data_IF_517285780808
#
_entry.id   IF_517285780808
#
_cell.length_a   1.000
_cell.length_b   1.000
_cell.length_c   1.000
_cell.angle_alpha   90.00
_cell.angle_beta   90.00
_cell.angle_gamma   90.00
#
_symmetry.space_group_name_H-M   'P 1'
#
loop_
_entity.id
_entity.type
_entity.pdbx_description
1 polymer ?
#
# COMPACT_ATOMS: atom_id res chain seq x y z
N UNK A 1 -0.75 0.65 6.66
CA UNK A 1 -0.75 0.21 5.58
C UNK A 1 -1.85 0.80 4.83
N UNK A 2 -1.43 1.16 3.73
CA UNK A 2 -2.06 2.11 3.09
C UNK A 2 -2.36 2.61 1.49
N UNK A 3 -3.41 2.42 0.83
CA UNK A 3 -3.49 2.24 -0.56
C UNK A 3 -3.45 3.32 -0.92
N UNK A 4 -2.19 3.62 -2.31
CA UNK A 4 -2.30 4.93 -3.01
C UNK A 4 -2.74 4.21 -4.60
N UNK A 5 -3.56 4.86 -4.60
CA UNK A 5 -4.38 4.62 -6.00
C UNK A 5 -4.62 5.89 -7.03
N UNK A 6 -4.62 5.53 -8.46
CA UNK A 6 -4.74 6.11 -9.38
C UNK A 6 -3.38 7.36 -9.70
N UNK A 7 -2.65 6.39 -9.39
CA UNK A 7 -1.11 6.93 -10.10
C UNK A 7 -1.05 6.62 -11.38
N UNK A 8 -0.50 7.64 -11.82
CA UNK A 8 0.04 7.46 -13.35
C UNK A 8 0.51 6.03 -13.45
N UNK A 9 0.12 5.22 -14.42
CA UNK A 9 0.81 3.93 -15.17
C UNK A 9 2.37 4.05 -15.13
N UNK A 10 3.44 3.43 -14.53
CA UNK A 10 4.93 3.51 -14.84
C UNK A 10 5.25 2.16 -13.81
N UNK A 11 7.03 2.39 -13.92
CA UNK A 11 7.51 1.12 -14.02
C UNK A 11 7.77 0.22 -14.57
N UNK A 12 7.94 -1.58 -14.33
CA UNK A 12 8.07 -2.37 -15.40
C UNK A 12 7.17 -2.91 -15.49
N UNK A 13 6.11 -2.63 -14.63
CA UNK A 13 4.93 -3.81 -15.17
C UNK A 13 4.02 -3.18 -15.16
N UNK A 14 4.06 -1.67 -15.65
CA UNK A 14 2.99 -0.34 -15.55
C UNK A 14 1.58 0.21 -14.77
N UNK A 15 1.99 -0.43 -13.60
CA UNK A 15 1.56 -0.26 -11.93
C UNK A 15 0.97 1.22 -12.26
N UNK A 16 -0.26 1.13 -11.99
CA UNK A 16 -1.25 2.40 -11.28
C UNK A 16 -2.03 2.66 -9.78
N UNK A 17 -1.07 1.62 -8.93
CA UNK A 17 -1.76 0.99 -7.38
C UNK A 17 -0.38 1.47 -7.01
N UNK A 18 -0.09 1.17 -5.70
CA UNK A 18 0.49 0.54 -4.66
C UNK A 18 0.21 0.72 -3.22
N UNK A 19 0.23 -0.44 -2.30
CA UNK A 19 -0.05 -0.54 -1.62
C UNK A 19 1.02 -0.17 -0.51
N UNK A 20 1.82 0.71 0.24
CA UNK A 20 2.78 1.20 1.47
C UNK A 20 2.29 0.18 2.68
N UNK A 21 3.39 -0.45 3.04
CA UNK A 21 3.49 -1.25 4.48
C UNK A 21 4.63 -0.38 5.04
N UNK A 22 4.31 -0.35 6.07
CA UNK A 22 5.67 0.20 7.44
C UNK A 22 4.91 -0.91 8.18
N UNK A 23 6.31 -1.54 8.95
CA UNK A 23 6.47 -2.31 10.14
C UNK A 23 6.63 -1.42 11.25
N UNK A 24 6.22 -1.51 12.31
CA UNK A 24 6.32 -0.14 13.26
C UNK A 24 7.42 -1.13 14.41
N UNK A 25 7.75 -2.23 14.31
CA UNK A 25 9.36 -2.94 14.80
C UNK A 25 10.29 -2.25 14.37
N UNK A 26 10.76 -2.57 12.84
CA UNK A 26 12.10 -2.39 12.29
C UNK A 26 11.97 -1.23 11.95
N UNK A 27 11.00 -0.02 11.80
CA UNK A 27 10.52 0.45 11.00
C UNK A 27 10.79 0.34 9.25
N UNK A 28 11.12 -0.43 8.58
CA UNK A 28 11.33 -0.50 7.79
C UNK A 28 9.51 -0.30 7.01
N UNK A 29 9.90 0.10 5.50
CA UNK A 29 9.17 0.07 4.79
C UNK A 29 9.01 -0.29 3.43
N UNK A 30 8.34 -1.03 3.08
CA UNK A 30 7.70 -1.91 1.20
C UNK A 30 6.50 -1.13 1.04
N UNK A 31 6.93 -0.95 -0.49
CA UNK A 31 5.93 -0.85 -1.26
C UNK A 31 5.51 -1.80 -2.37
N UNK A 32 4.46 -2.25 -2.09
CA UNK A 32 4.05 -3.20 -3.22
C UNK A 32 3.08 -2.89 -4.46
N UNK A 33 3.54 -3.10 -5.69
CA UNK A 33 3.06 -1.96 -6.83
C UNK A 33 1.91 -3.07 -7.06
N UNK A 34 0.49 -2.56 -7.71
CA UNK A 34 -0.67 -3.45 -8.26
C UNK A 34 -1.08 -2.64 -9.64
N UNK A 35 -2.13 -3.38 -10.42
CA UNK A 35 -2.84 -2.71 -11.38
C UNK A 35 -4.74 -2.77 -10.11
N UNK A 36 -5.39 -1.40 -10.49
CA UNK A 36 -6.58 -0.80 -9.83
C UNK A 36 -7.28 -2.41 -10.40
N UNK A 37 -7.18 -2.77 -11.38
CA UNK A 37 -7.91 -4.11 -11.57
C UNK A 37 -7.78 -5.43 -10.72
N UNK A 38 -6.97 -5.45 -10.16
CA UNK A 38 -6.29 -6.37 -9.27
C UNK A 38 -7.52 -7.11 -8.60
N UNK A 39 -7.45 -8.49 -8.14
CA UNK A 39 -8.46 -8.92 -7.47
C UNK A 39 -8.43 -9.02 -6.22
N UNK A 40 -9.20 -9.33 -5.24
CA UNK A 40 -8.70 -9.42 -3.72
C UNK A 40 -7.64 -10.52 -3.57
N UNK A 41 -7.86 -11.30 -4.16
CA UNK A 41 -7.10 -12.65 -4.16
C UNK A 41 -5.62 -12.40 -4.88
N UNK A 42 -5.36 -11.62 -5.42
CA UNK A 42 -4.35 -11.32 -6.25
C UNK A 42 -3.17 -10.49 -4.89
N UNK A 43 -3.87 -9.31 -4.57
CA UNK A 43 -3.49 -8.97 -3.93
C UNK A 43 -3.11 -9.42 -2.16
N UNK A 44 -3.96 -10.68 -1.97
CA UNK A 44 -3.28 -11.60 -0.86
C UNK A 44 -2.29 -11.98 -1.33
N UNK A 45 -1.94 -12.99 -2.43
CA UNK A 45 -1.11 -13.50 -3.00
C UNK A 45 0.07 -12.64 -2.67
N UNK A 46 0.02 -11.31 -3.47
CA UNK A 46 1.03 -10.57 -3.77
C UNK A 46 2.06 -10.05 -2.40
N UNK A 47 0.77 -9.73 -1.20
CA UNK A 47 1.25 -9.40 0.07
C UNK A 47 1.90 -11.00 0.50
N UNK A 48 1.46 -12.23 0.65
CA UNK A 48 1.88 -13.50 1.34
C UNK A 48 3.15 -13.29 1.10
N UNK A 49 3.38 -13.50 -0.46
CA UNK A 49 4.65 -13.40 -1.11
C UNK A 49 5.54 -12.61 -0.68
N UNK A 50 5.61 -11.35 -0.39
CA UNK A 50 6.21 -10.36 -0.26
C UNK A 50 6.47 -9.87 1.34
N UNK A 51 5.79 -9.97 2.04
CA UNK A 51 5.37 -9.45 3.54
C UNK A 51 5.87 -10.69 4.45
N UNK A 52 4.74 -11.48 4.14
CA UNK A 52 4.61 -13.04 5.14
C UNK A 52 5.84 -13.56 4.92
N UNK A 53 6.32 -13.85 3.66
CA UNK A 53 7.17 -14.94 3.77
C UNK A 53 8.31 -14.25 4.15
N UNK A 54 9.06 -12.48 4.28
CA UNK A 54 10.19 -12.13 4.77
C UNK A 54 9.99 -11.47 6.30
N UNK A 55 8.81 -11.41 6.47
CA UNK A 55 8.55 -10.90 8.12
C UNK A 55 7.78 -11.78 8.55
N UNK A 56 7.38 -13.14 8.28
CA UNK A 56 6.33 -14.08 9.06
C UNK A 56 4.99 -12.90 9.24
N UNK A 57 4.30 -13.80 10.22
CA UNK A 57 2.74 -13.72 10.14
C UNK A 57 3.14 -12.13 11.10
N UNK A 58 1.92 -11.32 10.60
CA UNK A 58 2.24 -10.16 11.89
C UNK A 58 0.73 -10.42 12.80
N UNK A 59 1.17 -9.70 14.16
CA UNK A 59 0.52 -9.87 15.53
C UNK A 59 -0.86 -9.13 14.89
N UNK A 60 -0.66 -8.15 14.49
CA UNK A 60 -1.31 -6.93 14.53
C UNK A 60 -1.50 -5.85 12.95
N UNK A 61 -2.46 -6.23 12.40
CA UNK A 61 -2.36 -5.24 11.04
C UNK A 61 -3.18 -3.77 11.11
N UNK A 62 -2.52 -2.81 10.89
CA UNK A 62 -3.59 -1.18 11.09
C UNK A 62 -3.20 -0.86 9.57
N UNK A 63 -4.94 -0.66 9.26
CA UNK A 63 -5.04 -0.23 8.25
C UNK A 63 -6.07 0.84 7.64
N UNK A 64 -6.45 1.53 6.90
CA UNK A 64 -7.78 2.54 6.88
C UNK A 64 -8.93 1.58 6.34
N UNK A 65 -9.89 1.75 6.36
CA UNK A 65 -11.10 1.20 6.01
C UNK A 65 -11.75 1.04 4.63
N UNK A 66 -10.20 1.00 3.40
CA UNK A 66 -10.50 0.62 2.05
C UNK A 66 -11.37 -0.52 2.09
N UNK A 67 -12.04 -1.25 1.15
CA UNK A 67 -12.93 -2.01 0.99
C UNK A 67 -12.26 -3.00 0.20
N UNK A 68 -11.11 -2.93 0.67
CA UNK A 68 -9.88 -3.85 0.14
C UNK A 68 -9.55 -4.99 1.71
N UNK A 69 -9.62 -4.09 2.56
CA UNK A 69 -9.16 -4.19 3.98
C UNK A 69 -10.06 -4.95 4.37
N UNK A 70 -11.47 -4.63 4.59
CA UNK A 70 -12.42 -4.87 5.05
C UNK A 70 -13.05 -5.85 4.39
N UNK A 71 -12.73 -6.33 3.21
CA UNK A 71 -13.41 -7.61 2.68
C UNK A 71 -13.67 -9.10 3.30
N UNK A 72 -14.17 -9.46 3.53
CA UNK A 72 -14.87 -10.77 3.88
C UNK A 72 -13.46 -12.11 3.39
N UNK A 73 -13.27 -12.03 2.58
CA UNK A 73 -12.04 -12.84 2.17
C UNK A 73 -10.72 -12.52 2.98
N UNK A 74 -10.49 -10.63 2.77
CA UNK A 74 -9.23 -10.36 3.80
C UNK A 74 -9.67 -10.95 5.65
N UNK A 75 -10.78 -10.18 5.60
CA UNK A 75 -11.23 -10.78 7.17
C UNK A 75 -10.71 -12.13 7.67
N UNK A 76 -11.13 -13.23 6.79
CA UNK A 76 -11.20 -14.74 7.26
C UNK A 76 -9.62 -15.12 7.14
N UNK A 77 -8.95 -14.57 5.97
CA UNK A 77 -7.55 -14.76 5.65
C UNK A 77 -6.74 -14.72 7.12
N UNK A 78 -6.86 -13.21 7.53
CA UNK A 78 -5.99 -12.89 8.46
C UNK A 78 -6.84 -13.62 10.11
N UNK A 79 -7.85 -13.81 10.47
CA UNK A 79 -8.43 -14.78 11.61
C UNK A 79 -8.07 -15.70 11.62
N UNK A 80 -8.07 -16.24 10.23
CA UNK A 80 -7.43 -17.99 10.42
C UNK A 80 -5.38 -17.74 10.70
N UNK A 81 -5.19 -17.04 10.17
CA UNK A 81 -3.49 -16.52 10.63
C UNK A 81 -3.77 -15.88 12.11
N UNK A 82 -4.10 -16.01 12.86
CA UNK A 82 -4.62 -15.24 14.42
C UNK A 82 -3.94 -13.80 14.38
N UNK A 83 -3.89 -12.93 12.53
CA UNK A 83 -3.82 -11.54 12.70
C UNK A 83 -4.71 -10.75 13.71
N UNK A 84 -4.86 -10.16 14.16
CA UNK A 84 -5.73 -9.11 15.09
C UNK A 84 -5.63 -7.70 13.78
N UNK A 85 -6.73 -7.55 13.25
CA UNK A 85 -7.23 -6.58 12.33
C UNK A 85 -7.57 -5.35 12.88
N UNK A 86 -6.83 -4.01 12.65
CA UNK A 86 -7.54 -2.62 13.29
C UNK A 86 -7.79 -1.62 12.46
N UNK A 87 -8.86 -1.23 12.30
CA UNK A 87 -9.24 -0.26 11.33
C UNK A 87 -8.49 0.92 11.85
N UNK A 88 -8.13 2.43 11.67
CA UNK A 88 -7.77 3.44 11.72
C UNK A 88 -9.46 3.88 11.40
N UNK A 89 -9.46 4.93 12.26
CA UNK A 89 -10.76 5.83 12.45
C UNK A 89 -10.06 7.24 12.14
N UNK A 90 -10.54 8.04 11.55
CA UNK A 90 -10.32 9.69 11.23
C UNK A 90 -9.91 10.44 11.99
N UNK A 91 -9.92 10.50 13.67
CA UNK A 91 -9.64 10.69 14.98
C UNK A 91 -9.03 9.90 15.70
N UNK A 92 -8.02 8.71 15.02
CA UNK A 92 -7.41 8.07 16.33
C UNK A 92 -5.94 8.71 16.57
N UNK A 93 -5.98 9.59 17.87
CA UNK A 93 -4.65 10.09 18.46
C UNK A 93 -3.64 8.72 17.76
N UNK A 94 -2.37 9.46 17.56
CA UNK A 94 -1.32 8.52 17.08
C UNK A 94 -0.63 7.69 18.56
N UNK A 95 -0.80 6.03 18.70
CA UNK A 95 0.16 5.88 19.46
C UNK A 95 1.49 5.22 18.98
N UNK A 96 1.56 5.63 17.52
CA UNK A 96 3.03 5.18 16.79
C UNK A 96 2.96 6.19 15.79
N UNK A 97 2.53 7.56 16.09
CA UNK A 97 3.03 8.79 14.62
C UNK A 97 3.92 8.43 13.54
N UNK A 98 4.73 7.81 14.33
CA UNK A 98 5.63 7.78 13.24
C UNK A 98 5.97 7.05 11.69
N UNK A 99 5.05 5.67 11.99
CA UNK A 99 4.43 5.08 10.93
C UNK A 99 3.92 5.29 9.92
N UNK A 100 2.57 6.45 10.73
CA UNK A 100 1.56 7.64 10.27
C UNK A 100 2.36 7.89 9.51
N UNK A 101 2.89 8.90 9.72
CA UNK A 101 3.98 10.30 9.05
C UNK A 101 4.55 9.59 7.68
N UNK A 102 5.62 8.25 8.14
CA UNK A 102 6.00 7.53 6.79
C UNK A 102 5.05 7.30 5.77
N UNK A 103 3.98 6.81 6.03
CA UNK A 103 2.98 6.44 4.80
C UNK A 103 2.63 8.11 3.84
N UNK A 104 2.13 8.89 5.02
CA UNK A 104 1.87 10.45 5.10
C UNK A 104 2.94 10.72 3.74
N UNK A 105 4.13 10.67 4.04
CA UNK A 105 5.32 11.13 3.04
C UNK A 105 5.36 10.59 2.17
N UNK A 106 5.82 9.46 2.13
CA UNK A 106 5.79 8.44 1.05
C UNK A 106 4.48 8.61 0.07
N UNK A 107 3.33 8.97 0.40
CA UNK A 107 1.71 8.91 -0.27
C UNK A 107 2.30 10.56 -0.92
N UNK A 108 2.84 11.42 -0.64
CA UNK A 108 2.97 12.72 -0.99
C UNK A 108 4.48 12.49 -2.33
N UNK A 109 5.24 11.92 -1.44
CA UNK A 109 6.37 11.90 -2.59
C UNK A 109 5.97 10.90 -4.15
N UNK A 110 5.15 10.08 -3.83
CA UNK A 110 4.56 9.78 -4.92
C UNK A 110 3.86 10.23 -6.03
N UNK A 111 2.77 11.29 -5.23
CA UNK A 111 1.63 11.91 -5.81
C UNK A 111 2.74 13.39 -6.57
N UNK A 112 3.60 13.69 -6.28
CA UNK A 112 4.87 14.22 -6.23
C UNK A 112 5.47 14.22 -7.76
N UNK A 113 5.63 12.99 -7.53
CA UNK A 113 6.81 11.92 -8.74
C UNK A 113 5.77 11.93 -9.74
N UNK A 114 4.48 11.67 -9.47
CA UNK A 114 3.65 10.82 -10.42
C UNK A 114 3.36 12.61 -11.18
N UNK A 115 2.95 13.31 -10.67
CA UNK A 115 2.22 14.46 -11.29
C UNK A 115 3.52 15.51 -11.84
N UNK A 116 4.60 15.48 -11.49
CA UNK A 116 6.01 16.08 -12.11
C UNK A 116 6.05 15.18 -13.86
N UNK A 117 5.98 13.81 -13.36
CA UNK A 117 5.85 12.94 -14.81
C UNK A 117 4.99 13.06 -16.04
N UNK A 118 3.79 13.49 -15.15
CA UNK A 118 2.67 13.89 -16.28
C UNK A 118 3.01 15.66 -17.09
N UNK A 119 3.52 16.29 -16.22
CA UNK A 119 3.82 17.58 -16.57
C UNK A 119 5.20 17.52 -17.65
N UNK A 120 5.79 16.92 -17.81
CA UNK A 120 7.12 16.24 -18.13
C UNK A 120 6.80 15.68 -19.44
N UNK A 121 5.92 14.29 -19.55
CA UNK A 121 5.26 14.14 -20.58
C UNK A 121 4.53 14.86 -21.68
N UNK A 122 3.66 16.21 -21.30
CA UNK A 122 2.98 16.90 -21.72
C UNK A 122 3.76 17.75 -22.30
N UNK A 123 5.03 18.29 -22.02
CA UNK A 123 5.94 19.60 -22.53
C UNK A 123 6.70 18.65 -23.83
N UNK A 124 6.76 17.29 -23.88
CA UNK A 124 7.95 17.01 -24.92
C UNK A 124 6.86 16.05 -25.60
N UNK A 125 5.83 15.02 -25.35
CA UNK A 125 5.32 14.16 -25.94
C UNK A 125 5.84 12.97 -26.44
N UNK A 126 7.19 12.88 -26.16
CA UNK A 126 8.20 11.45 -26.06
C UNK A 126 8.07 10.65 -24.77
N UNK A 127 7.95 9.00 -24.78
CA UNK A 127 8.40 8.58 -23.86
C UNK A 127 9.97 8.54 -24.05
N UNK A 128 10.56 9.06 -23.35
CA UNK A 128 12.14 8.26 -23.10
C UNK A 128 12.21 6.77 -22.13
N UNK A 129 12.71 6.39 -23.44
CA UNK A 129 12.61 4.80 -22.98
C UNK A 129 14.07 4.01 -21.75
#
# INVERSE_FOLDING_TARGET
>A
MDWVTGLVPGGKENSNACLIIVDRFSKSMRCLTFHKEETAMDNALCFWNNIISTCGVPKVIISDRDPKFTSESWTNLYDMLGTKLAFSTAYHPPTDGLAERMIETMEDILRAFCAYSMEYKGHDGYTHD
#
